data_IF_848655085040
#
_entry.id   IF_848655085040
#
_cell.length_a   1.000
_cell.length_b   1.000
_cell.length_c   1.000
_cell.angle_alpha   90.00
_cell.angle_beta   90.00
_cell.angle_gamma   90.00
#
_symmetry.space_group_name_H-M   'P 1'
#
loop_
_entity.id
_entity.type
_entity.pdbx_description
1 polymer ?
#
# COMPACT_ATOMS: atom_id res chain seq x y z
N UNK A 1 -3.92 -13.00 3.86
CA UNK A 1 -5.05 -13.03 2.93
C UNK A 1 -6.28 -12.36 3.94
N UNK A 2 -7.10 -13.44 5.03
CA UNK A 2 -7.76 -13.34 5.33
C UNK A 2 -8.35 -11.95 5.56
N UNK A 3 -7.47 -11.12 6.42
CA UNK A 3 -8.01 -9.63 6.77
C UNK A 3 -8.01 -8.80 5.13
N UNK A 4 -7.25 -8.77 4.32
CA UNK A 4 -7.45 -8.27 2.95
C UNK A 4 -9.10 -8.21 2.48
N UNK A 5 -9.44 -9.59 2.07
CA UNK A 5 -10.20 -10.15 1.58
C UNK A 5 -11.61 -9.67 2.35
N UNK A 6 -11.50 -9.81 3.74
CA UNK A 6 -12.46 -9.45 4.04
C UNK A 6 -12.75 -7.85 3.86
N UNK A 7 -12.26 -6.94 2.98
CA UNK A 7 -12.66 -5.94 2.93
C UNK A 7 -12.75 -5.78 0.90
N UNK A 8 -11.88 -6.54 0.00
CA UNK A 8 -12.01 -6.39 -1.38
C UNK A 8 -12.91 -7.92 -1.96
N UNK A 9 -13.24 -8.76 -0.87
CA UNK A 9 -14.32 -9.91 -1.78
C UNK A 9 -15.18 -9.33 -2.80
N UNK A 10 -14.97 -9.74 -3.79
CA UNK A 10 -16.35 -9.46 -4.70
C UNK A 10 -16.39 -7.48 -5.16
N UNK A 11 -15.56 -6.49 -4.50
CA UNK A 11 -15.53 -5.38 -4.69
C UNK A 11 -14.75 -4.69 -5.52
N UNK A 12 -14.98 -3.71 -6.54
CA UNK A 12 -13.99 -2.76 -7.27
C UNK A 12 -12.75 -2.11 -6.26
N UNK A 13 -11.79 -2.60 -6.81
CA UNK A 13 -10.33 -1.78 -6.14
C UNK A 13 -10.25 -0.80 -7.28
N UNK A 14 -9.69 0.79 -6.84
CA UNK A 14 -8.70 1.29 -7.09
C UNK A 14 -7.09 1.49 -6.52
N UNK A 15 -5.92 0.93 -6.90
CA UNK A 15 -4.55 1.06 -6.80
C UNK A 15 -4.19 2.13 -7.13
N UNK A 16 -3.84 3.35 -6.22
CA UNK A 16 -3.42 4.20 -6.66
C UNK A 16 -2.24 4.86 -6.33
N UNK A 17 -0.76 5.06 -7.06
CA UNK A 17 0.31 5.05 -6.74
C UNK A 17 0.77 6.47 -6.70
N UNK A 18 2.06 6.66 -6.92
CA UNK A 18 2.79 8.35 -6.24
C UNK A 18 3.11 9.11 -7.67
N UNK A 19 2.94 8.63 -8.78
CA UNK A 19 3.32 9.03 -10.11
C UNK A 19 3.08 10.49 -10.19
N UNK A 20 4.00 11.29 -10.77
CA UNK A 20 3.07 12.83 -10.79
C UNK A 20 2.82 13.05 -12.18
N UNK A 21 2.28 12.29 -13.18
CA UNK A 21 1.75 12.40 -14.31
C UNK A 21 0.42 12.19 -13.99
N UNK A 22 -0.04 12.09 -12.84
CA UNK A 22 -1.80 12.10 -12.54
C UNK A 22 -2.07 13.13 -12.16
N UNK A 23 -1.26 14.62 -12.28
CA UNK A 23 -1.78 15.81 -11.79
C UNK A 23 -2.41 16.16 -12.87
N UNK A 24 -3.34 16.89 -13.16
CA UNK A 24 -4.09 17.48 -14.33
C UNK A 24 -5.10 16.66 -15.03
N UNK A 25 -4.85 14.82 -14.32
CA UNK A 25 -5.46 13.68 -14.91
C UNK A 25 -7.11 14.02 -14.98
N UNK A 26 -7.76 14.29 -13.60
CA UNK A 26 -8.95 14.78 -13.25
C UNK A 26 -9.85 13.00 -12.60
N UNK A 27 -9.44 12.23 -12.69
CA UNK A 27 -9.40 11.15 -12.57
C UNK A 27 -10.13 10.77 -11.12
N UNK A 28 -9.83 12.04 -10.23
CA UNK A 28 -10.34 11.87 -8.33
C UNK A 28 -11.71 10.94 -8.52
N UNK A 29 -12.84 11.50 -9.29
CA UNK A 29 -13.93 10.83 -9.31
C UNK A 29 -14.36 9.91 -9.51
N UNK A 30 -13.35 8.95 -10.69
CA UNK A 30 -13.45 8.09 -10.74
C UNK A 30 -12.81 6.82 -9.96
N UNK A 31 -11.60 7.62 -9.74
CA UNK A 31 -10.82 6.83 -8.19
C UNK A 31 -12.08 6.74 -7.40
N UNK A 32 -12.63 7.12 -6.48
CA UNK A 32 -13.70 7.92 -5.42
C UNK A 32 -14.76 6.93 -5.74
N UNK A 33 -15.06 6.40 -6.82
CA UNK A 33 -16.34 5.30 -7.64
C UNK A 33 -15.94 3.80 -7.42
N UNK A 34 -14.65 3.70 -7.29
CA UNK A 34 -14.58 2.45 -6.44
C UNK A 34 -14.88 2.13 -5.11
N UNK A 35 -14.95 0.63 -4.73
CA UNK A 35 -15.88 -0.02 -3.78
C UNK A 35 -14.94 0.67 -2.49
N UNK A 36 -13.45 0.31 -3.19
CA UNK A 36 -12.48 0.25 -2.37
C UNK A 36 -11.22 1.26 -2.99
N UNK A 37 -10.66 2.35 -2.12
CA UNK A 37 -9.40 2.99 -2.47
C UNK A 37 -7.94 2.36 -1.86
N UNK A 38 -7.27 2.29 -2.54
CA UNK A 38 -6.02 1.83 -2.19
C UNK A 38 -4.60 2.54 -2.34
N UNK A 39 -3.80 3.12 -1.19
CA UNK A 39 -2.77 3.91 -1.33
C UNK A 39 -1.31 3.62 -0.97
N UNK A 40 -0.37 3.43 -1.88
CA UNK A 40 0.87 3.41 -0.96
C UNK A 40 1.62 4.23 -0.64
N UNK A 41 2.37 4.37 0.51
CA UNK A 41 3.35 4.75 1.37
C UNK A 41 2.83 6.32 1.67
N UNK A 42 3.61 7.11 1.08
CA UNK A 42 3.44 8.90 1.11
C UNK A 42 2.26 9.31 0.16
N UNK A 43 1.51 8.36 -0.91
CA UNK A 43 0.75 8.56 -1.75
C UNK A 43 -0.58 9.55 -1.21
N UNK A 44 -0.65 8.50 -0.40
CA UNK A 44 -1.59 9.54 0.73
C UNK A 44 -1.54 10.83 1.08
N UNK A 45 -0.60 11.44 1.40
CA UNK A 45 -0.15 13.22 1.32
C UNK A 45 -0.04 13.97 0.39
N UNK A 46 -0.26 12.68 -0.52
CA UNK A 46 -0.59 13.95 -1.84
C UNK A 46 -2.60 14.09 -2.19
N UNK A 47 -3.26 13.60 -1.94
CA UNK A 47 -4.53 13.52 -1.59
C UNK A 47 -4.68 15.26 -1.48
N UNK A 48 -4.23 15.97 -0.19
CA UNK A 48 -4.49 16.92 0.23
C UNK A 48 -4.35 18.03 -1.12
N UNK A 49 -3.09 17.88 -1.98
CA UNK A 49 -3.00 18.70 -3.00
C UNK A 49 -3.72 18.48 -4.26
N UNK A 50 -3.91 17.36 -4.32
CA UNK A 50 -4.17 17.26 -6.08
C UNK A 50 -5.66 16.28 -5.71
N UNK A 51 -7.09 16.68 -4.97
CA UNK A 51 -8.08 15.86 -5.00
C UNK A 51 -8.77 15.37 -6.14
N UNK A 52 -9.14 16.65 -7.28
CA UNK A 52 -9.51 16.62 -8.51
C UNK A 52 -8.76 15.38 -9.13
N UNK A 53 -7.30 14.96 -9.36
CA UNK A 53 -6.78 14.35 -9.86
C UNK A 53 -6.74 12.69 -9.66
N UNK A 54 -6.53 12.86 -8.04
CA UNK A 54 -6.29 11.28 -7.37
C UNK A 54 -7.69 10.82 -6.19
N UNK A 55 -8.58 11.64 -6.07
CA UNK A 55 -9.09 11.66 -5.26
C UNK A 55 -8.98 12.23 -3.67
N UNK A 56 -9.15 11.82 -2.65
CA UNK A 56 -9.03 11.91 -1.40
C UNK A 56 -9.30 10.47 -0.57
N UNK A 57 -9.75 9.76 -0.34
CA UNK A 57 -10.19 8.73 0.27
C UNK A 57 -9.36 7.39 -0.29
N UNK A 58 -9.27 6.81 1.09
CA UNK A 58 -8.51 5.65 1.34
C UNK A 58 -8.52 4.60 2.30
N UNK A 59 -8.91 3.82 2.08
CA UNK A 59 -9.54 2.35 2.04
C UNK A 59 -8.40 1.62 2.97
N UNK A 60 -7.33 1.60 2.65
CA UNK A 60 -6.36 0.69 2.38
C UNK A 60 -5.60 0.81 1.96
N UNK A 61 -3.60 1.17 3.16
CA UNK A 61 -2.50 1.66 2.97
C UNK A 61 -1.97 0.66 2.90
N UNK A 62 -0.85 0.09 1.88
CA UNK A 62 0.43 -0.34 1.75
C UNK A 62 1.02 0.62 2.08
N UNK A 63 2.38 0.14 3.08
CA UNK A 63 3.24 1.00 3.71
C UNK A 63 4.42 0.16 4.34
N UNK A 64 5.96 0.52 3.80
CA UNK A 64 6.97 0.27 4.41
C UNK A 64 7.02 0.17 5.49
N UNK A 65 6.27 1.22 6.50
CA UNK A 65 6.40 1.27 7.82
C UNK A 65 7.77 1.72 8.45
N UNK A 66 8.31 2.65 7.41
CA UNK A 66 9.63 3.30 7.60
C UNK A 66 9.28 4.69 7.63
N UNK A 67 9.10 5.34 8.84
CA UNK A 67 8.80 6.55 8.86
C UNK A 67 9.97 7.61 8.53
N UNK A 68 10.42 7.59 7.52
CA UNK A 68 11.36 8.84 6.70
C UNK A 68 10.73 9.41 5.77
N UNK A 69 10.66 10.98 5.48
CA UNK A 69 10.59 11.50 4.61
C UNK A 69 10.56 11.45 3.14
N UNK A 70 11.97 10.15 2.75
CA UNK A 70 11.85 9.63 1.48
C UNK A 70 10.92 7.91 1.63
N UNK A 71 10.22 7.58 2.72
CA UNK A 71 9.52 6.21 2.21
C UNK A 71 8.18 6.63 2.93
N UNK A 72 7.94 6.31 4.22
CA UNK A 72 6.53 6.07 4.62
C UNK A 72 5.86 7.12 5.25
N UNK A 73 6.47 8.54 5.23
CA UNK A 73 6.07 9.26 5.99
C UNK A 73 6.09 9.13 7.31
N UNK A 74 5.47 10.06 8.35
CA UNK A 74 4.53 10.20 9.52
C UNK A 74 3.66 9.35 9.32
N UNK A 75 3.50 8.19 10.09
CA UNK A 75 2.33 7.54 10.03
C UNK A 75 1.54 7.95 11.64
N UNK A 76 0.74 9.10 11.19
CA UNK A 76 -0.02 9.53 12.67
C UNK A 76 -1.67 8.57 12.74
N UNK A 77 -2.18 8.20 13.10
CA UNK A 77 -2.63 7.13 13.42
C UNK A 77 -4.12 7.47 13.42
N UNK A 78 -4.26 9.02 14.28
CA UNK A 78 -5.77 9.83 14.33
C UNK A 78 -5.65 10.63 12.43
N UNK A 79 -4.92 10.74 11.87
CA UNK A 79 -5.03 11.57 10.64
C UNK A 79 -5.45 10.24 10.01
N UNK A 80 -4.63 9.14 10.01
CA UNK A 80 -4.93 7.77 9.13
C UNK A 80 -6.60 7.69 9.55
N UNK A 81 -7.03 7.14 10.75
CA UNK A 81 -8.19 6.93 10.84
C UNK A 81 -9.47 7.54 10.47
N UNK A 82 -9.06 8.86 11.04
CA UNK A 82 -10.11 9.98 11.54
C UNK A 82 -10.28 11.26 10.33
N UNK A 83 -8.55 11.24 9.28
CA UNK A 83 -9.26 11.90 8.06
C UNK A 83 -9.19 11.86 7.09
N UNK A 84 -8.66 10.24 6.89
CA UNK A 84 -8.40 9.78 5.33
C UNK A 84 -9.72 8.18 5.42
N UNK A 85 -9.98 7.94 6.72
CA UNK A 85 -11.06 6.25 6.90
C UNK A 85 -9.97 5.14 6.90
N UNK A 86 -8.66 5.41 6.78
CA UNK A 86 -7.77 4.00 6.79
C UNK A 86 -8.77 2.85 7.73
N UNK A 87 -8.74 1.25 7.22
CA UNK A 87 -9.47 -0.02 7.78
C UNK A 87 -8.58 -0.97 7.92
N UNK A 88 -7.14 -0.67 7.10
CA UNK A 88 -6.52 -1.92 7.06
C UNK A 88 -4.94 -1.03 6.05
N UNK A 89 -3.86 -1.67 7.42
CA UNK A 89 -2.52 -1.67 6.75
C UNK A 89 -2.01 -2.44 6.03
N UNK A 90 -1.67 -2.97 5.31
CA UNK A 90 -0.33 -4.01 4.33
C UNK A 90 1.06 -3.32 4.82
N UNK A 91 1.76 -4.47 4.94
CA UNK A 91 2.98 -3.81 5.21
C UNK A 91 4.05 -5.47 4.68
N UNK A 92 5.51 -5.13 3.55
CA UNK A 92 6.12 -5.87 3.19
C UNK A 92 6.11 -6.81 4.42
N UNK A 93 6.90 -8.40 4.58
CA UNK A 93 7.30 -8.56 5.65
C UNK A 93 9.07 -8.37 5.84
N UNK A 94 9.41 -8.97 7.57
CA UNK A 94 10.79 -8.70 7.17
C UNK A 94 11.21 -9.65 6.25
N UNK A 95 12.54 -9.26 5.86
CA UNK A 95 13.53 -9.74 4.51
C UNK A 95 14.51 -9.86 4.40
N UNK A 96 15.26 -10.13 3.83
CA UNK A 96 16.88 -10.50 3.80
C UNK A 96 16.88 -11.28 2.14
N UNK A 97 17.25 -10.89 1.50
CA UNK A 97 17.19 -11.04 0.18
C UNK A 97 19.24 -11.70 -0.13
N UNK A 98 19.28 -12.89 0.25
CA UNK A 98 20.65 -13.51 -0.34
C UNK A 98 20.61 -14.15 -1.66
N UNK A 99 21.78 -13.23 -2.50
CA UNK A 99 21.66 -13.94 -4.04
C UNK A 99 21.26 -13.20 -4.65
N UNK A 100 20.33 -12.10 -4.62
CA UNK A 100 19.55 -11.30 -5.19
C UNK A 100 20.85 -9.98 -6.18
N UNK A 101 21.19 -10.19 -7.20
CA UNK A 101 22.22 -9.43 -7.97
C UNK A 101 22.04 -7.64 -7.54
N UNK A 102 20.94 -7.36 -6.94
CA UNK A 102 20.87 -5.90 -6.82
C UNK A 102 20.38 -5.46 -5.45
N UNK A 103 20.10 -6.69 -4.57
CA UNK A 103 19.72 -6.14 -3.21
C UNK A 103 20.65 -7.02 -2.01
N UNK A 104 22.25 -7.11 -2.39
CA UNK A 104 23.14 -7.48 -1.41
C UNK A 104 23.17 -6.98 -0.08
N UNK A 105 22.26 -5.46 0.41
CA UNK A 105 22.52 -5.33 1.54
C UNK A 105 21.42 -4.87 1.84
N UNK A 106 20.15 -4.86 1.42
CA UNK A 106 18.60 -4.22 2.32
C UNK A 106 18.31 -5.38 3.38
N UNK A 107 17.85 -4.99 4.79
CA UNK A 107 17.37 -5.36 5.26
C UNK A 107 15.80 -4.84 5.26
N UNK A 108 14.61 -5.41 4.93
CA UNK A 108 13.96 -4.65 5.35
C UNK A 108 13.47 -5.10 7.21
N UNK A 109 13.24 -4.67 7.62
CA UNK A 109 12.67 -4.49 9.06
C UNK A 109 11.35 -3.62 9.17
N UNK A 110 10.50 -4.51 9.92
CA UNK A 110 8.95 -4.54 10.34
C UNK A 110 9.18 -3.70 11.77
N UNK A 111 8.78 -2.57 11.82
CA UNK A 111 9.04 -1.56 12.92
C UNK A 111 7.83 -2.04 14.27
N UNK A 112 8.23 -2.60 14.95
CA UNK A 112 7.07 -3.20 16.07
C UNK A 112 6.37 -1.86 16.40
N UNK A 113 7.34 -1.28 16.69
CA UNK A 113 6.28 -0.17 17.65
C UNK A 113 5.78 0.63 17.01
N UNK A 114 5.86 0.82 15.61
CA UNK A 114 5.12 1.50 14.77
C UNK A 114 3.65 0.70 14.67
N UNK A 115 3.60 -0.85 14.80
CA UNK A 115 2.82 -1.82 13.94
C UNK A 115 1.89 -1.53 15.55
N UNK A 116 2.52 -1.90 16.64
CA UNK A 116 1.63 -1.76 18.14
C UNK A 116 0.86 -0.10 18.29
N UNK A 117 1.77 0.68 17.84
CA UNK A 117 1.28 2.10 17.31
C UNK A 117 -0.23 2.11 16.63
N UNK A 118 -0.11 1.69 15.30
CA UNK A 118 -1.45 1.99 14.88
C UNK A 118 -2.62 0.82 15.07
N UNK A 119 -2.01 -0.74 15.62
CA UNK A 119 -2.73 -1.61 15.90
C UNK A 119 -4.12 -0.86 17.30
N UNK A 120 -3.43 0.21 17.69
CA UNK A 120 -4.37 1.02 18.55
C UNK A 120 -6.07 1.53 17.78
N UNK A 121 -6.03 1.19 16.83
CA UNK A 121 -6.93 2.23 16.18
C UNK A 121 -7.26 1.47 14.59
N UNK A 122 -6.05 0.76 13.98
CA UNK A 122 -6.70 -0.40 12.47
C UNK A 122 -5.70 -1.10 12.58
N UNK A 123 -6.22 -2.69 12.01
CA UNK A 123 -5.25 -3.50 12.11
C UNK A 123 -4.43 -3.26 10.81
N UNK A 124 -3.47 -4.17 11.50
CA UNK A 124 -2.17 -4.03 10.77
C UNK A 124 -1.63 -5.34 10.14
N UNK A 125 -1.84 -5.86 8.35
CA UNK A 125 -1.79 -7.23 7.79
C UNK A 125 -0.28 -7.18 7.72
N UNK A 126 0.89 -7.88 7.91
CA UNK A 126 2.28 -8.10 7.27
C UNK A 126 1.64 -9.11 6.05
N UNK A 127 2.52 -8.63 5.04
CA UNK A 127 1.80 -9.75 3.94
C UNK A 127 3.11 -10.84 3.60
N UNK A 128 2.48 -11.85 3.50
CA UNK A 128 2.44 -13.41 3.41
C UNK A 128 4.31 -13.76 3.22
N UNK A 129 4.82 -13.52 3.46
CA UNK A 129 6.87 -14.01 3.84
C UNK A 129 7.27 -15.18 2.60
N UNK A 130 6.53 -15.82 2.03
CA UNK A 130 6.39 -17.25 1.02
C UNK A 130 6.57 -16.20 0.06
N UNK A 131 5.14 -15.89 -0.27
CA UNK A 131 4.74 -15.19 -1.63
C UNK A 131 5.67 -14.05 -1.90
N UNK A 132 5.93 -13.11 -0.60
CA UNK A 132 6.86 -12.08 -0.93
C UNK A 132 8.39 -12.46 -1.72
N UNK A 133 8.73 -13.91 -0.87
CA UNK A 133 10.22 -14.38 -1.26
C UNK A 133 9.96 -15.18 -2.68
N UNK A 134 8.85 -15.25 -3.24
CA UNK A 134 8.48 -16.38 -4.29
C UNK A 134 8.82 -14.88 -5.61
N UNK A 135 7.97 -13.90 -5.16
CA UNK A 135 7.50 -12.55 -6.01
C UNK A 135 9.10 -12.21 -5.85
N UNK A 136 10.20 -11.68 -5.26
CA UNK A 136 11.71 -11.41 -5.19
C UNK A 136 12.21 -12.31 -6.14
N UNK A 137 11.74 -13.70 -5.73
CA UNK A 137 12.97 -14.70 -6.94
C UNK A 137 12.57 -15.05 -8.84
N UNK A 138 10.84 -14.72 -8.85
CA UNK A 138 10.60 -14.39 -9.77
C UNK A 138 11.27 -13.38 -10.42
N UNK A 139 11.31 -11.75 -9.82
CA UNK A 139 11.53 -10.63 -10.75
C UNK A 139 12.55 -10.44 -10.40
N UNK A 140 13.56 -11.53 -10.06
CA UNK A 140 15.40 -11.43 -9.75
C UNK A 140 15.88 -10.04 -8.60
N UNK A 141 15.16 -9.29 -8.24
CA UNK A 141 14.74 -8.02 -7.86
C UNK A 141 13.96 -8.15 -6.51
N UNK A 142 14.61 -6.85 -5.12
CA UNK A 142 14.12 -6.75 -4.35
C UNK A 142 12.03 -5.64 -5.18
N UNK A 143 11.00 -6.43 -4.59
CA UNK A 143 9.56 -5.72 -4.53
C UNK A 143 9.48 -4.64 -4.17
N UNK A 144 9.41 -3.58 -4.64
CA UNK A 144 8.95 -2.07 -3.76
C UNK A 144 7.44 -2.51 -3.38
N UNK A 145 7.07 -1.54 -2.41
CA UNK A 145 6.04 -1.84 -1.79
C UNK A 145 4.82 -1.63 -2.66
N UNK A 146 4.98 -0.92 -4.02
CA UNK A 146 3.68 -0.52 -5.23
C UNK A 146 3.69 -2.08 -6.04
N UNK A 147 4.85 -2.38 -6.61
CA UNK A 147 5.04 -3.74 -7.03
C UNK A 147 3.77 -4.68 -6.42
N UNK A 148 4.46 -5.20 -5.29
CA UNK A 148 4.20 -6.14 -4.33
C UNK A 148 2.83 -5.40 -4.27
N UNK A 149 1.95 -4.15 -3.68
CA UNK A 149 0.61 -4.30 -3.83
C UNK A 149 -0.01 -4.92 -4.89
N UNK A 150 0.54 -4.40 -6.52
CA UNK A 150 -0.51 -5.17 -7.20
C UNK A 150 -0.45 -6.61 -7.15
N UNK A 151 0.56 -7.56 -6.73
CA UNK A 151 0.47 -8.84 -6.87
C UNK A 151 -0.55 -9.67 -5.64
N UNK A 152 -0.34 -8.51 -4.39
CA UNK A 152 -0.95 -9.00 -3.31
C UNK A 152 -2.75 -8.68 -3.35
N UNK A 153 -2.90 -7.79 -4.26
CA UNK A 153 -4.36 -7.59 -5.10
C UNK A 153 -4.55 -8.75 -6.18
N UNK A 154 -3.77 -9.13 -6.73
CA UNK A 154 -4.37 -10.04 -7.82
C UNK A 154 -4.62 -11.50 -7.69
N UNK A 155 -3.64 -11.83 -6.64
CA UNK A 155 -4.14 -13.17 -5.63
C UNK A 155 -5.29 -12.82 -4.58
N UNK A 156 -5.93 -11.82 -4.40
CA UNK A 156 -7.30 -11.46 -3.75
C UNK A 156 -8.32 -12.10 -4.61
N UNK A 157 -10.01 -11.93 -3.64
CA UNK A 157 -11.16 -11.75 -4.12
C UNK A 157 -11.86 -10.55 -4.53
N UNK A 158 -11.00 -9.99 -5.12
CA UNK A 158 -11.33 -8.65 -5.65
C UNK A 158 -12.01 -8.78 -6.99
N UNK A 159 -13.08 -7.97 -7.26
CA UNK A 159 -14.18 -8.48 -8.03
C UNK A 159 -13.22 -7.85 -9.70
N UNK A 160 -12.31 -6.39 -9.47
CA UNK A 160 -11.72 -6.16 -10.83
C UNK A 160 -10.74 -5.33 -9.65
N UNK A 161 -9.62 -4.77 -10.23
CA UNK A 161 -8.41 -4.49 -9.73
C UNK A 161 -8.12 -3.16 -10.80
N UNK A 162 -8.27 -1.50 -11.04
CA UNK A 162 -7.88 -0.89 -11.71
C UNK A 162 -6.25 0.35 -10.89
N UNK A 163 -5.44 0.14 -11.88
CA UNK A 163 -4.31 0.79 -11.44
C UNK A 163 -4.17 2.08 -11.79
N UNK A 164 -3.90 2.95 -11.11
CA UNK A 164 -3.74 4.76 -11.86
C UNK A 164 -1.86 4.99 -10.57
N UNK A 165 -1.54 5.83 -11.62
CA UNK A 165 -0.47 6.21 -10.97
C UNK A 165 0.62 5.55 -10.63
N UNK A 166 1.46 4.56 -11.51
CA UNK A 166 2.40 3.76 -11.44
C UNK A 166 3.27 3.84 -12.86
#
# INVERSE_FOLDING_TARGET
MKKLNNLVSNKSVALVGPAAYMQNSGLGSEIENHDIVIRINRSIETTKKYPKDIGTRTDILYSCLIETSMQAGMLDVNELYNLHGVRLICCPPESTYQGISYATDYHHMVNKDTVKRLEKKMPVRIVDHEFHTDLAMKVKCRPNTGFMAIYDLLRSEAKIVSIYGF
#
